data_IF_269678830207
#
_entry.id   IF_269678830207
#
_cell.length_a   1.000
_cell.length_b   1.000
_cell.length_c   1.000
_cell.angle_alpha   90.00
_cell.angle_beta   90.00
_cell.angle_gamma   90.00
#
_symmetry.space_group_name_H-M   'P 1'
#
loop_
_entity.id
_entity.type
_entity.pdbx_description
1 polymer ?
#
# COMPACT_ATOMS: atom_id res chain seq x y z
N UNK A 1 -34.24 26.31 -36.81
CA UNK A 1 -34.08 25.91 -35.18
C UNK A 1 -33.07 24.93 -35.11
N UNK A 2 -32.70 24.42 -35.77
CA UNK A 2 -31.88 23.19 -35.64
C UNK A 2 -29.83 23.20 -34.65
N UNK A 3 -29.48 24.56 -35.63
CA UNK A 3 -28.00 24.80 -35.28
C UNK A 3 -27.73 25.44 -34.40
N UNK A 4 -28.90 26.32 -33.33
CA UNK A 4 -28.65 26.71 -32.19
C UNK A 4 -28.21 25.16 -31.42
N UNK A 5 -29.02 24.71 -31.27
CA UNK A 5 -29.25 23.31 -30.05
C UNK A 5 -27.78 22.64 -30.39
N UNK A 6 -27.67 22.04 -31.27
CA UNK A 6 -25.84 21.63 -31.67
C UNK A 6 -24.58 22.59 -30.54
N UNK A 7 -25.03 24.04 -30.98
CA UNK A 7 -23.88 24.56 -30.62
C UNK A 7 -23.69 24.75 -28.84
N UNK A 8 -24.76 24.59 -28.12
CA UNK A 8 -25.36 24.25 -26.88
C UNK A 8 -24.46 23.18 -26.55
N UNK A 9 -24.95 22.04 -27.16
CA UNK A 9 -24.36 20.67 -26.71
C UNK A 9 -22.47 20.93 -27.00
N UNK A 10 -22.32 21.11 -28.05
CA UNK A 10 -20.55 21.15 -28.07
C UNK A 10 -19.95 22.02 -26.81
N UNK A 11 -20.27 23.11 -26.36
CA UNK A 11 -19.86 24.03 -25.49
C UNK A 11 -20.03 23.26 -24.01
N UNK A 12 -21.63 22.93 -24.02
CA UNK A 12 -21.94 21.74 -22.80
C UNK A 12 -20.41 20.86 -22.69
N UNK A 13 -20.22 19.92 -23.70
CA UNK A 13 -19.04 18.95 -23.58
C UNK A 13 -17.79 19.37 -23.51
N UNK A 14 -16.96 20.85 -24.08
CA UNK A 14 -16.10 21.20 -23.85
C UNK A 14 -15.84 22.11 -22.43
N UNK A 15 -17.03 22.17 -21.59
CA UNK A 15 -17.21 22.61 -20.21
C UNK A 15 -16.48 21.44 -19.11
N UNK A 16 -17.02 20.49 -19.71
CA UNK A 16 -17.61 18.81 -19.03
C UNK A 16 -16.56 18.73 -18.88
N UNK A 17 -15.34 18.37 -20.45
CA UNK A 17 -14.37 17.75 -20.63
C UNK A 17 -12.96 18.17 -19.81
N UNK A 18 -12.90 20.10 -19.91
CA UNK A 18 -12.21 20.83 -19.29
C UNK A 18 -12.54 20.67 -17.98
N UNK A 19 -13.26 20.70 -17.10
CA UNK A 19 -13.86 20.41 -15.43
C UNK A 19 -12.79 18.98 -14.92
N UNK A 20 -13.29 18.03 -15.89
CA UNK A 20 -12.65 17.20 -15.82
C UNK A 20 -10.85 16.60 -15.52
N UNK A 21 -10.74 17.77 -16.55
CA UNK A 21 -9.29 17.67 -16.66
C UNK A 21 -8.30 18.65 -15.64
N UNK A 22 -9.02 19.54 -15.00
CA UNK A 22 -8.65 20.55 -13.82
C UNK A 22 -9.12 19.91 -12.53
N UNK A 23 -10.05 19.25 -12.23
CA UNK A 23 -9.87 17.39 -11.36
C UNK A 23 -8.65 16.79 -11.37
N UNK A 24 -8.37 16.30 -12.42
CA UNK A 24 -7.17 15.67 -12.77
C UNK A 24 -6.21 16.12 -12.44
N UNK A 25 -5.94 17.37 -12.01
CA UNK A 25 -4.58 18.12 -11.81
C UNK A 25 -4.14 18.28 -10.48
N UNK A 26 -5.69 18.59 -9.54
CA UNK A 26 -5.50 19.02 -8.55
C UNK A 26 -5.09 17.58 -7.69
N UNK A 27 -5.17 16.64 -8.26
CA UNK A 27 -4.88 15.06 -7.32
C UNK A 27 -3.48 15.34 -7.33
N UNK A 28 -2.59 15.53 -8.44
CA UNK A 28 -0.73 15.62 -8.60
C UNK A 28 0.01 16.48 -7.87
N UNK A 29 -1.04 17.37 -6.81
CA UNK A 29 -0.10 18.45 -5.84
C UNK A 29 -0.82 18.41 -4.80
N UNK A 30 -1.27 16.73 -4.38
CA UNK A 30 -0.82 15.72 -3.18
C UNK A 30 -0.55 14.53 -2.93
N UNK A 31 0.71 14.48 -3.68
CA UNK A 31 1.69 13.00 -3.49
C UNK A 31 2.68 13.70 -2.60
N UNK A 32 3.08 13.12 -1.70
CA UNK A 32 3.86 13.02 -0.63
C UNK A 32 5.23 13.80 -1.53
N UNK A 33 5.93 14.84 -1.35
CA UNK A 33 7.16 14.99 -2.22
C UNK A 33 8.40 14.40 -1.10
N UNK A 34 8.98 13.23 -1.84
CA UNK A 34 10.12 12.37 -1.49
C UNK A 34 11.64 12.60 -2.29
N UNK A 35 12.47 12.75 -2.00
CA UNK A 35 13.52 12.76 -3.08
C UNK A 35 13.53 11.50 -3.78
N UNK A 36 13.59 12.18 -5.06
CA UNK A 36 13.51 10.69 -6.15
C UNK A 36 14.60 10.04 -6.10
N UNK A 37 15.34 9.88 -5.33
CA UNK A 37 16.13 8.47 -4.42
C UNK A 37 15.42 7.53 -3.77
N UNK A 38 15.03 6.41 -4.49
CA UNK A 38 14.06 5.50 -4.08
C UNK A 38 15.51 4.75 -3.04
N UNK A 39 14.40 4.31 -1.83
CA UNK A 39 15.26 3.84 -1.01
C UNK A 39 15.69 2.76 -1.33
N UNK A 40 17.39 2.30 -1.00
CA UNK A 40 17.90 0.67 -0.97
C UNK A 40 16.53 -0.36 -0.98
N UNK A 41 15.87 -1.15 -2.12
CA UNK A 41 15.79 -2.65 -1.62
C UNK A 41 17.08 -3.58 -0.35
N UNK A 42 17.25 -3.49 0.71
CA UNK A 42 18.09 -4.61 1.24
C UNK A 42 17.21 -5.75 1.71
N UNK A 43 17.43 -6.87 1.76
CA UNK A 43 16.49 -8.32 2.24
C UNK A 43 15.29 -8.06 3.52
N UNK A 44 14.43 -8.24 2.84
CA UNK A 44 13.24 -8.36 4.58
C UNK A 44 13.74 -9.49 5.52
N UNK A 45 14.19 -9.33 5.90
CA UNK A 45 13.75 -10.18 7.48
C UNK A 45 12.23 -10.74 7.45
N UNK A 46 12.24 -11.97 7.32
CA UNK A 46 11.32 -12.85 8.14
C UNK A 46 11.39 -12.81 9.20
N UNK A 47 10.85 -11.94 10.55
CA UNK A 47 10.45 -11.81 11.89
C UNK A 47 9.83 -13.58 12.03
N UNK A 48 10.38 -14.24 12.97
CA UNK A 48 9.03 -15.30 13.20
C UNK A 48 7.80 -14.77 13.45
N UNK A 49 6.74 -15.50 12.97
CA UNK A 49 5.05 -14.96 13.51
C UNK A 49 5.28 -15.44 14.87
N UNK A 50 5.10 -14.50 15.38
CA UNK A 50 4.75 -14.47 16.67
C UNK A 50 3.34 -15.37 16.85
N UNK A 51 3.16 -16.48 17.94
CA UNK A 51 2.27 -17.68 17.74
C UNK A 51 0.72 -16.81 17.40
N UNK A 52 0.19 -16.64 16.62
CA UNK A 52 -1.47 -16.14 16.42
C UNK A 52 -2.14 -16.51 17.37
N UNK A 53 -2.50 -15.64 18.53
CA UNK A 53 -3.28 -15.77 19.11
C UNK A 53 -4.78 -16.75 18.39
N UNK A 54 -5.03 -17.77 18.90
CA UNK A 54 -6.24 -18.70 18.38
C UNK A 54 -7.40 -17.32 18.08
N UNK A 55 -7.92 -17.97 16.89
CA UNK A 55 -9.09 -16.71 16.44
C UNK A 55 -10.01 -16.30 17.25
N UNK A 56 -10.15 -15.66 17.97
CA UNK A 56 -11.45 -15.21 18.72
C UNK A 56 -12.44 -15.48 17.43
N UNK A 57 -13.43 -15.91 17.50
CA UNK A 57 -14.44 -16.45 16.44
C UNK A 57 -14.72 -15.09 15.86
N UNK A 58 -14.38 -14.67 14.82
CA UNK A 58 -14.35 -13.64 14.26
C UNK A 58 -16.48 -13.09 13.63
N UNK A 59 -16.08 -12.05 13.29
CA UNK A 59 -17.58 -12.01 12.70
C UNK A 59 -17.95 -11.86 11.98
N UNK A 60 -19.42 -12.68 10.95
CA UNK A 60 -19.20 -12.64 9.13
C UNK A 60 -18.42 -11.75 8.30
N UNK A 61 -17.24 -12.46 7.97
CA UNK A 61 -16.28 -11.16 7.63
C UNK A 61 -15.33 -10.41 7.85
N UNK A 62 -14.16 -10.03 7.15
CA UNK A 62 -13.35 -8.74 7.59
C UNK A 62 -14.03 -7.29 8.48
N UNK A 63 -13.44 -6.60 9.29
CA UNK A 63 -14.25 -5.59 9.63
C UNK A 63 -14.60 -4.46 8.25
N UNK A 64 -15.15 -3.95 8.23
CA UNK A 64 -15.94 -2.80 7.88
C UNK A 64 -15.68 -1.15 7.63
N UNK A 65 -15.26 -0.65 7.11
CA UNK A 65 -14.65 0.84 6.95
C UNK A 65 -16.23 1.62 6.68
N UNK A 66 -16.30 2.42 7.19
CA UNK A 66 -17.48 3.46 6.84
C UNK A 66 -16.72 4.60 5.56
N UNK A 67 -17.38 3.90 4.43
CA UNK A 67 -17.28 4.29 3.22
C UNK A 67 -17.55 5.98 3.24
N UNK A 68 -18.28 6.52 4.20
CA UNK A 68 -18.41 8.23 4.08
C UNK A 68 -16.91 8.53 4.62
N UNK A 69 -16.50 7.95 5.87
CA UNK A 69 -15.44 8.42 6.49
C UNK A 69 -13.75 8.27 5.49
N UNK A 70 -13.85 7.02 4.86
CA UNK A 70 -13.00 6.88 3.54
C UNK A 70 -13.11 7.41 2.42
N UNK A 71 -13.76 8.21 2.03
CA UNK A 71 -13.92 9.31 0.71
C UNK A 71 -13.28 10.21 1.50
N UNK A 72 -14.37 10.89 2.47
CA UNK A 72 -14.28 11.94 3.22
C UNK A 72 -12.13 12.09 3.35
N UNK A 73 -11.61 11.12 4.09
CA UNK A 73 -10.28 10.77 4.17
C UNK A 73 -9.44 10.69 3.00
N UNK A 74 -10.00 10.13 2.28
CA UNK A 74 -9.37 10.17 0.82
C UNK A 74 -9.01 11.50 0.23
N UNK A 75 -10.08 11.91 -0.11
CA UNK A 75 -10.61 13.30 -0.83
C UNK A 75 -8.99 14.35 -0.05
N UNK A 76 -9.36 14.26 1.37
CA UNK A 76 -8.11 15.31 2.12
C UNK A 76 -6.61 14.68 1.75
N UNK A 77 -6.60 13.74 2.00
CA UNK A 77 -5.03 12.91 2.21
C UNK A 77 -4.52 13.33 0.31
N UNK A 78 -5.32 13.29 -0.64
CA UNK A 78 -4.69 12.88 -1.76
C UNK A 78 -4.89 11.47 -2.04
N UNK A 79 -5.46 10.41 -1.79
CA UNK A 79 -5.33 9.03 -1.90
C UNK A 79 -6.90 8.68 -2.61
N UNK A 80 -7.23 7.17 -3.28
CA UNK A 80 -8.30 6.63 -3.42
C UNK A 80 -8.97 6.81 -2.70
N UNK A 81 -10.39 6.10 -2.42
CA UNK A 81 -10.80 5.73 -1.13
C UNK A 81 -10.85 4.60 -1.46
N UNK A 82 -10.31 3.25 -1.86
CA UNK A 82 -9.96 2.06 -2.09
C UNK A 82 -8.45 2.06 -1.05
N UNK A 83 -7.74 2.46 -1.48
CA UNK A 83 -6.68 2.89 -0.77
C UNK A 83 -6.87 2.85 0.66
N UNK A 84 -7.65 3.90 0.61
CA UNK A 84 -8.22 4.40 2.61
C UNK A 84 -8.80 3.42 3.62
N UNK A 85 -9.63 3.02 2.27
CA UNK A 85 -10.47 2.00 2.83
C UNK A 85 -9.52 0.37 2.96
N UNK A 86 -8.53 0.03 2.16
CA UNK A 86 -7.35 -1.00 2.56
C UNK A 86 -6.96 -0.86 3.84
N UNK A 87 -6.50 0.08 3.90
CA UNK A 87 -5.65 0.50 4.94
C UNK A 87 -6.14 1.45 6.54
N UNK A 88 -7.33 1.69 6.42
CA UNK A 88 -8.55 1.25 7.65
C UNK A 88 -8.76 -0.30 8.04
N UNK A 89 -9.29 -1.05 6.97
CA UNK A 89 -9.83 -2.43 7.64
C UNK A 89 -7.98 -3.14 7.80
N UNK A 90 -7.18 -2.63 7.90
CA UNK A 90 -6.01 -3.42 8.19
C UNK A 90 -5.82 -3.12 9.30
N UNK A 91 -5.91 -1.57 9.95
CA UNK A 91 -5.68 -0.98 11.35
C UNK A 91 -7.07 -2.23 11.53
N UNK A 92 -7.74 -2.11 11.76
CA UNK A 92 -9.25 -2.67 12.41
C UNK A 92 -9.15 -4.26 12.78
N UNK A 93 -8.45 -4.88 11.84
CA UNK A 93 -8.05 -5.90 11.93
C UNK A 93 -6.71 -6.60 12.73
N UNK A 94 -5.91 -5.13 12.80
CA UNK A 94 -4.59 -5.63 13.53
C UNK A 94 -4.77 -6.13 15.32
N UNK A 95 -3.72 -6.81 15.38
CA UNK A 95 -3.98 -7.11 16.91
C UNK A 95 -3.55 -5.80 17.99
N UNK A 96 -4.72 -5.82 19.10
CA UNK A 96 -4.77 -5.45 19.97
C UNK A 96 -3.69 -4.58 21.06
N UNK A 97 -3.77 -3.26 21.19
CA UNK A 97 -2.35 -2.77 21.64
C UNK A 97 -1.09 -2.71 20.53
N UNK A 98 -1.40 -3.23 19.55
CA UNK A 98 -0.22 -2.89 17.87
C UNK A 98 0.35 -1.79 18.28
N UNK A 99 -0.92 -0.71 18.04
CA UNK A 99 -1.25 0.73 18.17
C UNK A 99 -0.64 1.76 16.32
N UNK A 100 -0.77 0.37 15.36
CA UNK A 100 -0.40 1.19 14.07
C UNK A 100 -1.54 2.14 13.51
N UNK A 101 -1.48 2.75 13.10
CA UNK A 101 -2.21 3.52 12.23
C UNK A 101 -1.96 3.85 10.39
N UNK A 102 -3.11 3.79 9.84
CA UNK A 102 -3.33 3.50 8.83
C UNK A 102 -2.16 5.01 7.75
N UNK A 103 -1.85 5.94 8.13
CA UNK A 103 -1.12 6.70 7.69
C UNK A 103 0.21 6.16 7.95
N UNK A 104 0.63 4.94 8.56
CA UNK A 104 2.04 4.51 8.75
C UNK A 104 1.50 3.63 7.52
N UNK A 105 0.78 2.66 7.23
CA UNK A 105 0.59 1.60 6.19
C UNK A 105 0.42 2.48 4.56
N UNK A 106 -0.37 3.70 4.55
CA UNK A 106 0.09 4.68 3.17
C UNK A 106 1.16 5.23 3.30
N UNK A 107 1.94 5.42 4.13
CA UNK A 107 3.87 5.83 4.24
C UNK A 107 4.40 4.48 3.28
N UNK A 108 4.35 3.38 3.96
CA UNK A 108 4.83 2.56 3.10
C UNK A 108 4.11 1.85 1.99
N UNK A 109 2.62 2.28 1.19
CA UNK A 109 2.83 2.14 -0.23
C UNK A 109 2.78 3.28 -0.99
N UNK A 110 2.87 3.93 -0.05
CA UNK A 110 3.50 5.60 -0.98
C UNK A 110 5.14 4.92 -1.70
N UNK A 111 6.27 4.80 -0.14
CA UNK A 111 7.41 4.34 -1.20
C UNK A 111 7.52 3.02 -1.77
N UNK A 112 6.77 2.04 -1.42
CA UNK A 112 6.49 0.99 -2.22
C UNK A 112 6.36 1.00 -3.87
N UNK A 113 4.96 1.34 -3.76
CA UNK A 113 4.64 1.48 -5.49
C UNK A 113 3.28 2.62 -5.50
N UNK A 114 3.59 4.01 -5.02
CA UNK A 114 2.74 5.01 -4.90
C UNK A 114 1.25 4.78 -4.73
N UNK A 115 0.95 3.68 -3.42
CA UNK A 115 -0.65 3.57 -3.24
C UNK A 115 -0.85 1.88 -4.65
N UNK A 116 0.15 1.88 -4.96
CA UNK A 116 -0.14 0.72 -6.23
C UNK A 116 -0.26 1.00 -7.66
N UNK A 117 -0.24 1.82 -7.70
CA UNK A 117 -0.32 3.18 -8.98
C UNK A 117 1.28 3.51 -9.74
N UNK A 118 2.14 3.10 -9.29
CA UNK A 118 3.52 2.79 -9.94
C UNK A 118 3.49 3.03 -11.61
N UNK A 119 4.35 3.46 -12.27
CA UNK A 119 4.29 3.10 -13.52
C UNK A 119 3.08 3.44 -14.19
N UNK A 120 2.19 4.49 -13.55
CA UNK A 120 0.87 4.92 -14.13
C UNK A 120 -0.20 3.86 -14.27
N UNK A 121 -0.12 2.77 -13.19
CA UNK A 121 -1.23 2.04 -12.87
C UNK A 121 -2.18 2.68 -12.11
N UNK A 122 -3.45 1.72 -12.00
CA UNK A 122 -4.74 2.37 -11.35
C UNK A 122 -4.79 1.31 -10.76
N UNK A 123 -6.10 1.54 -9.47
CA UNK A 123 -6.23 0.41 -8.65
C UNK A 123 -7.87 0.13 -8.73
N UNK A 124 -8.47 -0.81 -9.53
CA UNK A 124 -9.81 -1.28 -9.36
C UNK A 124 -10.48 -1.02 -8.04
N UNK A 125 -11.81 -1.13 -7.77
CA UNK A 125 -12.31 -1.33 -7.20
C UNK A 125 -12.32 -2.22 -6.20
N UNK A 126 -11.63 -3.21 -6.31
CA UNK A 126 -11.00 -4.33 -5.17
C UNK A 126 -10.06 -4.02 -4.51
N UNK A 127 -8.91 -2.74 -4.95
CA UNK A 127 -7.66 -2.80 -4.75
C UNK A 127 -6.17 -3.13 -4.95
N UNK A 128 -6.86 -4.52 -6.52
CA UNK A 128 -5.89 -5.10 -7.51
C UNK A 128 -5.35 -3.38 -8.23
N UNK A 129 -4.11 -3.30 -8.71
CA UNK A 129 -3.51 -3.39 -9.51
C UNK A 129 -3.63 -3.53 -10.89
N UNK A 130 -4.06 -2.78 -12.05
CA UNK A 130 -4.49 -2.70 -13.38
C UNK A 130 -3.36 -4.20 -14.14
N UNK A 131 -2.16 -3.99 -13.57
CA UNK A 131 -1.35 -4.66 -14.01
C UNK A 131 -0.64 -5.37 -12.53
N UNK A 132 0.00 -6.40 -12.66
CA UNK A 132 0.90 -6.87 -11.65
C UNK A 132 2.11 -6.05 -11.27
N UNK A 133 2.23 -5.81 -10.12
CA UNK A 133 3.39 -4.84 -9.80
C UNK A 133 4.44 -5.78 -9.43
N UNK A 134 5.78 -6.58 -10.10
CA UNK A 134 6.82 -6.87 -9.61
C UNK A 134 8.15 -5.97 -9.65
N UNK A 135 8.87 -5.81 -8.61
CA UNK A 135 10.02 -5.21 -8.48
C UNK A 135 10.89 -5.84 -9.45
N UNK A 136 12.12 -4.97 -9.51
CA UNK A 136 13.66 -5.24 -10.14
C UNK A 136 13.72 -6.71 -9.50
N UNK A 137 14.65 -7.20 -10.10
CA UNK A 137 15.27 -8.49 -9.67
C UNK A 137 16.40 -8.05 -8.69
N UNK A 138 16.11 -8.95 -7.33
CA UNK A 138 17.42 -9.33 -6.40
C UNK A 138 18.65 -9.50 -6.94
N UNK A 139 19.12 -9.34 -7.97
CA UNK A 139 20.35 -9.77 -8.06
C UNK A 139 21.84 -9.05 -7.53
N UNK A 140 21.50 -8.82 -7.07
CA UNK A 140 22.70 -7.51 -6.19
C UNK A 140 23.59 -6.87 -6.88
N UNK A 141 22.65 -6.22 -8.12
CA UNK A 141 23.48 -5.13 -9.31
C UNK A 141 22.64 -3.52 -8.64
N UNK A 142 23.20 -2.87 -8.09
CA UNK A 142 23.04 -1.66 -8.00
C UNK A 142 22.55 -1.64 -6.07
N UNK A 143 21.03 -1.11 -6.41
CA UNK A 143 21.21 -0.92 -4.69
C UNK A 143 20.17 -1.52 -3.84
N UNK A 144 20.25 -3.18 -4.83
CA UNK A 144 19.20 -4.12 -4.05
C UNK A 144 20.34 -5.18 -3.62
N UNK A 145 19.35 -6.00 -2.57
CA UNK A 145 20.13 -7.68 -2.24
C UNK A 145 20.77 -8.26 -3.04
N UNK A 146 21.40 -9.52 -2.96
CA UNK A 146 21.30 -10.44 -3.83
C UNK A 146 20.43 -11.96 -3.36
N UNK A 147 19.50 -11.84 -3.68
CA UNK A 147 18.44 -13.00 -3.06
C UNK A 147 18.10 -14.09 -4.31
N UNK A 148 17.83 -15.13 -4.68
CA UNK A 148 17.69 -16.29 -5.32
C UNK A 148 16.38 -16.54 -5.11
N UNK A 149 15.64 -16.87 -6.04
CA UNK A 149 14.37 -17.22 -6.01
C UNK A 149 14.53 -18.66 -5.05
N UNK A 150 13.20 -18.69 -4.45
CA UNK A 150 12.87 -20.10 -3.93
C UNK A 150 11.83 -20.68 -4.83
N UNK A 151 11.48 -21.95 -5.23
CA UNK A 151 10.45 -22.26 -6.24
C UNK A 151 9.21 -22.24 -5.87
N UNK A 152 8.77 -21.83 -4.75
CA UNK A 152 7.05 -21.58 -4.39
C UNK A 152 7.18 -20.09 -4.67
N UNK A 153 8.58 -19.04 -4.51
CA UNK A 153 8.31 -17.97 -4.64
C UNK A 153 8.18 -17.73 -6.39
N UNK A 154 8.90 -18.42 -6.68
CA UNK A 154 8.77 -18.02 -8.79
C UNK A 154 7.77 -17.65 -9.27
N UNK A 155 6.61 -18.86 -8.33
CA UNK A 155 4.80 -18.61 -8.79
C UNK A 155 4.61 -17.20 -8.65
N UNK A 156 4.80 -16.23 -7.70
CA UNK A 156 4.06 -14.82 -7.67
C UNK A 156 5.04 -13.83 -8.90
N UNK A 157 6.07 -14.01 -9.07
CA UNK A 157 6.98 -13.28 -9.89
C UNK A 157 7.57 -13.90 -11.34
N UNK A 158 7.94 -14.92 -12.00
CA UNK A 158 7.91 -15.75 -12.93
C UNK A 158 9.42 -15.94 -13.13
N UNK A 159 10.14 -15.46 -12.20
CA UNK A 159 11.80 -15.30 -12.31
C UNK A 159 11.89 -16.16 -11.68
N UNK A 160 12.71 -17.90 -11.97
CA UNK A 160 13.19 -18.74 -11.48
C UNK A 160 14.76 -18.62 -11.07
N UNK A 161 15.56 -17.39 -11.44
CA UNK A 161 16.50 -17.30 -11.09
C UNK A 161 16.69 -16.14 -9.98
N UNK A 162 16.22 -15.23 -9.62
CA UNK A 162 16.43 -14.01 -8.89
C UNK A 162 15.05 -13.69 -8.21
N UNK A 163 15.20 -13.57 -6.60
CA UNK A 163 13.55 -13.21 -6.26
C UNK A 163 13.40 -11.96 -6.37
N UNK A 164 12.15 -11.36 -6.99
CA UNK A 164 11.30 -10.53 -6.51
C UNK A 164 10.56 -10.15 -5.67
N UNK A 165 10.33 -8.65 -5.25
CA UNK A 165 9.30 -8.02 -4.20
C UNK A 165 8.00 -8.07 -4.91
N UNK A 166 6.71 -8.23 -4.37
CA UNK A 166 5.36 -8.60 -5.43
C UNK A 166 4.63 -7.45 -4.46
N UNK A 167 3.65 -6.94 -5.48
CA UNK A 167 2.62 -6.52 -5.05
C UNK A 167 2.87 -4.87 -4.16
N UNK A 168 1.19 -4.16 -3.89
CA UNK A 168 1.49 -2.72 -3.61
C UNK A 168 2.14 -2.67 -2.68
N UNK A 169 2.35 -3.66 -1.47
CA UNK A 169 3.22 -3.44 -0.53
C UNK A 169 4.59 -3.91 -0.50
N UNK A 170 5.11 -4.62 -1.64
CA UNK A 170 6.15 -5.40 -2.03
C UNK A 170 6.95 -5.88 -0.98
N UNK A 171 6.04 -6.92 -1.29
CA UNK A 171 6.85 -7.85 -0.28
C UNK A 171 7.49 -9.20 -0.78
N UNK A 172 8.65 -9.65 -0.68
CA UNK A 172 9.34 -10.51 -0.49
C UNK A 172 8.71 -12.27 -0.43
N UNK A 173 8.38 -13.10 -1.46
CA UNK A 173 7.61 -13.82 -1.52
C UNK A 173 7.85 -14.53 -0.19
N UNK A 174 8.72 -14.84 0.77
CA UNK A 174 9.43 -15.30 2.06
C UNK A 174 8.32 -15.34 3.04
N UNK A 175 8.76 -13.67 3.11
CA UNK A 175 7.85 -12.81 3.73
C UNK A 175 6.61 -13.40 3.96
N UNK A 176 5.87 -13.10 2.44
CA UNK A 176 4.30 -13.39 1.84
C UNK A 176 4.20 -14.48 2.78
N UNK A 177 4.70 -15.83 2.84
CA UNK A 177 4.66 -17.05 3.02
C UNK A 177 4.48 -17.40 4.45
N UNK A 178 4.99 -15.63 5.18
CA UNK A 178 4.34 -16.18 6.99
C UNK A 178 3.58 -14.89 7.24
N UNK A 179 3.19 -14.21 6.60
CA UNK A 179 2.67 -12.77 7.08
C UNK A 179 1.28 -12.40 6.50
N UNK A 180 1.17 -13.33 4.93
CA UNK A 180 -0.21 -12.96 4.33
C UNK A 180 -1.53 -13.42 4.88
N UNK A 181 -2.25 -12.30 4.56
CA UNK A 181 -3.91 -12.20 5.34
C UNK A 181 -4.60 -12.13 4.06
N UNK A 182 -5.57 -12.82 4.11
CA UNK A 182 -7.09 -12.33 3.44
C UNK A 182 -7.03 -11.29 4.16
N UNK A 183 -6.79 -10.05 3.65
CA UNK A 183 -7.54 -8.64 4.09
C UNK A 183 -9.06 -8.21 3.78
N UNK A 184 -9.66 -8.80 3.09
CA UNK A 184 -10.98 -8.01 2.61
C UNK A 184 -12.21 -9.02 2.47
N UNK A 185 -11.56 -10.61 3.14
CA UNK A 185 -12.67 -11.48 2.64
C UNK A 185 -13.04 -12.30 1.81
N UNK A 186 -12.10 -12.07 0.67
CA UNK A 186 -12.69 -13.22 -0.63
C UNK A 186 -12.11 -14.19 -0.62
N UNK A 187 -11.73 -14.80 0.37
CA UNK A 187 -10.94 -16.49 -0.06
C UNK A 187 -9.64 -16.84 -0.35
N UNK A 188 -8.97 -15.30 -0.90
CA UNK A 188 -7.37 -15.71 -1.18
C UNK A 188 -6.55 -14.58 -0.53
N UNK A 189 -5.39 -14.95 0.00
CA UNK A 189 -4.62 -14.17 0.07
C UNK A 189 -3.42 -13.90 -1.26
N UNK A 190 -3.63 -12.32 -1.86
CA UNK A 190 -2.93 -12.11 -3.12
C UNK A 190 -2.15 -10.97 -2.75
N UNK A 191 -0.72 -11.12 -3.17
CA UNK A 191 0.35 -10.22 -2.87
C UNK A 191 -0.47 -9.01 -3.51
N UNK A 192 -1.12 -8.97 -5.08
CA UNK A 192 -1.50 -7.72 -5.89
C UNK A 192 -2.39 -7.30 -4.95
N UNK A 193 -3.60 -7.96 -4.61
CA UNK A 193 -4.35 -6.94 -3.73
C UNK A 193 -4.00 -6.14 -2.72
N UNK A 194 -4.20 -4.87 -2.39
CA UNK A 194 -4.04 -4.02 -1.67
C UNK A 194 -4.43 -4.30 -0.77
N UNK A 195 -6.03 -5.08 -0.35
CA UNK A 195 -6.04 -4.90 1.14
C UNK A 195 -5.55 -5.99 2.10
N UNK A 196 -5.18 -7.20 1.45
CA UNK A 196 -4.28 -8.40 1.53
C UNK A 196 -2.79 -7.73 1.98
N UNK A 197 -2.37 -6.95 1.23
CA UNK A 197 -0.91 -6.52 1.18
C UNK A 197 -1.18 -6.17 2.57
N UNK A 198 -1.83 -5.12 2.62
CA UNK A 198 -2.22 -4.06 4.19
C UNK A 198 -2.29 -4.99 5.05
N UNK A 199 -2.96 -5.92 5.27
CA UNK A 199 -3.24 -6.29 6.19
C UNK A 199 -2.13 -7.35 6.69
N UNK A 200 -1.48 -7.41 5.43
CA UNK A 200 -0.34 -8.57 6.02
C UNK A 200 0.67 -7.74 6.32
N UNK A 201 1.45 -6.43 5.80
CA UNK A 201 1.95 -5.44 6.14
C UNK A 201 1.83 -4.94 7.98
N UNK A 202 0.35 -4.74 7.81
CA UNK A 202 -0.16 -4.07 9.68
C UNK A 202 -0.03 -5.57 10.34
N UNK A 203 0.14 -7.15 10.25
CA UNK A 203 0.54 -8.09 10.84
C UNK A 203 1.88 -8.21 11.04
N UNK A 204 3.15 -7.76 9.83
CA UNK A 204 4.54 -7.86 9.99
C UNK A 204 4.80 -6.80 11.26
N UNK A 205 4.16 -5.52 10.69
CA UNK A 205 5.01 -4.38 11.90
C UNK A 205 4.55 -4.63 13.27
N UNK A 206 3.40 -4.88 13.46
CA UNK A 206 2.78 -5.49 14.59
C UNK A 206 3.45 -6.39 15.31
N UNK A 207 3.44 -7.64 14.50
CA UNK A 207 4.85 -8.77 14.84
C UNK A 207 6.01 -8.96 15.38
N UNK A 208 6.77 -7.67 14.87
CA UNK A 208 7.86 -7.13 15.49
C UNK A 208 8.39 -6.92 16.70
N UNK A 209 7.48 -6.94 17.25
CA UNK A 209 7.04 -6.79 18.83
C UNK A 209 7.34 -5.05 19.24
N UNK A 210 7.95 -4.23 18.61
CA UNK A 210 7.87 -2.74 18.71
C UNK A 210 6.75 -2.39 18.88
N UNK A 211 6.79 -1.12 20.14
CA UNK A 211 6.03 -0.40 20.55
C UNK A 211 5.69 0.82 19.30
N UNK A 212 4.74 0.55 18.26
CA UNK A 212 4.33 1.77 17.43
C UNK A 212 3.71 2.52 17.72
N UNK A 213 3.53 2.93 18.98
CA UNK A 213 3.18 4.53 19.30
C UNK A 213 3.63 5.15 19.71
N UNK A 214 5.08 4.77 19.87
CA UNK A 214 6.25 5.72 20.24
C UNK A 214 7.10 5.85 18.85
N UNK A 215 7.90 7.14 18.74
CA UNK A 215 9.02 7.34 17.94
C UNK A 215 9.71 6.27 17.40
N UNK A 216 10.08 5.57 18.26
CA UNK A 216 11.80 4.69 18.40
C UNK A 216 11.08 3.71 18.36
N UNK A 217 9.85 2.65 18.38
CA UNK A 217 9.59 1.77 18.04
C UNK A 217 8.94 1.31 16.92
N UNK A 218 8.16 2.62 16.75
CA UNK A 218 7.73 3.07 15.13
C UNK A 218 8.79 2.80 14.48
N UNK A 219 9.95 3.49 14.88
CA UNK A 219 11.54 3.66 13.64
C UNK A 219 11.91 2.33 13.72
N UNK A 220 11.80 1.44 14.40
CA UNK A 220 12.65 0.08 14.47
C UNK A 220 11.37 -0.80 14.06
N UNK A 221 10.55 -1.00 14.01
CA UNK A 221 9.17 -1.79 13.36
C UNK A 221 9.12 -1.46 11.78
N UNK A 222 9.53 -0.46 11.12
CA UNK A 222 9.94 0.06 9.90
C UNK A 222 11.21 -0.08 9.37
N UNK A 223 12.00 0.23 10.26
CA UNK A 223 13.47 -0.74 9.76
C UNK A 223 13.52 -2.27 9.64
N UNK A 224 12.74 -2.62 10.44
CA UNK A 224 12.55 -4.48 10.08
C UNK A 224 11.84 -4.60 8.62
N UNK A 225 10.94 -3.67 8.77
CA UNK A 225 10.37 -4.13 7.04
C UNK A 225 11.18 -3.32 6.10
N UNK A 226 12.36 -2.61 5.52
CA UNK A 226 14.05 -2.58 5.26
C UNK A 226 14.61 -1.90 5.92
N UNK A 227 15.91 -2.77 6.18
CA UNK A 227 17.27 -2.11 6.61
C UNK A 227 17.89 -0.91 6.02
N UNK A 228 16.83 0.20 6.16
CA UNK A 228 17.57 1.22 5.81
C UNK A 228 17.03 2.68 6.43
N UNK A 229 17.76 3.16 6.73
CA UNK A 229 17.48 4.83 7.54
C UNK A 229 17.17 5.88 6.13
N UNK A 230 17.40 5.55 5.60
CA UNK A 230 17.08 6.61 4.31
C UNK A 230 15.02 6.17 3.89
N UNK A 231 14.65 4.74 3.99
CA UNK A 231 13.48 4.15 4.16
C UNK A 231 12.64 4.74 5.25
N UNK A 232 13.46 4.26 6.51
CA UNK A 232 12.60 5.22 7.57
C UNK A 232 11.78 6.39 7.08
N UNK A 233 12.85 7.19 7.21
CA UNK A 233 12.40 8.57 6.82
C UNK A 233 12.02 8.66 5.74
N UNK A 234 11.52 7.87 4.76
CA UNK A 234 10.66 8.75 3.40
C UNK A 234 9.23 7.81 4.04
N UNK A 235 9.29 6.84 5.06
CA UNK A 235 8.28 6.21 4.85
C UNK A 235 7.49 7.32 6.15
N UNK A 236 8.25 7.73 7.09
CA UNK A 236 8.04 8.49 8.40
C UNK A 236 7.25 10.45 7.08
N UNK A 237 7.83 10.59 6.57
CA UNK A 237 7.75 12.26 5.84
C UNK A 237 6.04 11.87 4.83
N UNK A 238 6.10 10.53 4.36
CA UNK A 238 5.05 10.14 3.76
C UNK A 238 3.88 10.13 4.64
N UNK A 239 3.79 9.25 5.87
CA UNK A 239 2.88 8.93 6.66
C UNK A 239 2.49 10.44 7.67
N UNK A 240 3.46 11.10 7.83
CA UNK A 240 3.21 12.72 8.92
C UNK A 240 2.41 13.58 7.84
N UNK A 241 2.93 13.70 6.37
CA UNK A 241 2.13 14.36 5.27
C UNK A 241 0.92 13.66 5.15
N UNK A 242 0.58 12.53 5.61
CA UNK A 242 -1.00 11.81 5.14
C UNK A 242 -1.47 12.08 6.65
N UNK A 243 -0.98 12.17 7.43
CA UNK A 243 -1.95 12.56 8.59
C UNK A 243 -2.37 13.94 8.80
N UNK A 244 -1.06 15.07 8.13
CA UNK A 244 -1.58 16.60 8.50
C UNK A 244 -2.71 16.84 7.45
N UNK A 245 -2.39 15.79 6.07
CA UNK A 245 -3.76 16.35 5.22
C UNK A 245 -5.08 16.18 5.75
N UNK A 246 -5.04 14.67 6.75
CA UNK A 246 -6.46 14.18 6.89
C UNK A 246 -6.91 14.94 8.00
N UNK A 247 -6.37 15.76 8.99
CA UNK A 247 -7.10 15.71 10.36
C UNK A 247 -8.42 16.79 10.25
#
# INVERSE_FOLDING_TARGET
MRLRSVAYVAVALALLSGLAWLTQRQTSDLSPVLSSAQPPKVAQPVPAAAPAAAPAAAPDGPPQVDPAWAQRTAQRAGLSAVAVAAYGRAVLSAPQGCGIGWTTLAGLGWVESHQGTIDGRTLDATGRPSTPIIGPALDGAGPVAAIRAAPDGTALHGDPTWDHAVGPLQFLPSTWATWARDGDGDGTADPQDLNDAAAAAAAYLCGTGYDLTTGAGWSAAVFAYNHSASYVSAVNLAAVTYAERSA
#
